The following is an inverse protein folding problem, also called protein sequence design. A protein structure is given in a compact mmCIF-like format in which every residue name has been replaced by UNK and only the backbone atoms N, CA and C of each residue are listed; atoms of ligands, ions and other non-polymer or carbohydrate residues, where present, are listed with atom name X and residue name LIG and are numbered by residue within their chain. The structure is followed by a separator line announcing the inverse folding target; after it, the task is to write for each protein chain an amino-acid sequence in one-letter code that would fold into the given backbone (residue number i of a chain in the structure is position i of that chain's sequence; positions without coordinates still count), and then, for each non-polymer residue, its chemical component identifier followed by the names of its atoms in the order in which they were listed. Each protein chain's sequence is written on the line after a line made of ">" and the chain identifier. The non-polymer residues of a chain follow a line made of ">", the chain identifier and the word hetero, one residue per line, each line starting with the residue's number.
data_IF_668994008617
#
_entry.id   IF_668994008617
#
_cell.length_a   1.000
_cell.length_b   1.000
_cell.length_c   1.000
_cell.angle_alpha   90.00
_cell.angle_beta   90.00
_cell.angle_gamma   90.00
#
_symmetry.space_group_name_H-M   'P 1'
#
loop_
_entity.id
_entity.type
_entity.pdbx_description
1 polymer ?
#
# COMPACT_ATOMS: atom_id res chain seq x y z
N UNK A 1 28.20 13.09 13.32
CA UNK A 1 28.23 12.21 12.30
C UNK A 1 27.36 11.39 12.01
N UNK A 2 27.26 10.77 11.22
CA UNK A 2 25.95 10.63 10.56
C UNK A 2 26.50 8.97 10.62
N UNK A 3 24.84 8.47 11.65
CA UNK A 3 24.81 7.00 11.64
C UNK A 3 25.09 5.89 10.91
N UNK A 4 25.68 5.49 10.72
CA UNK A 4 24.89 3.91 9.50
C UNK A 4 23.45 3.67 9.20
N UNK A 5 22.71 3.60 10.36
CA UNK A 5 21.23 3.71 10.29
C UNK A 5 20.34 4.79 10.04
N UNK A 6 21.04 6.59 9.75
CA UNK A 6 20.32 7.49 9.15
C UNK A 6 20.75 7.34 7.92
N UNK A 7 21.72 6.36 7.02
CA UNK A 7 22.09 6.00 5.07
C UNK A 7 21.07 5.45 4.92
N UNK A 8 20.72 4.28 5.74
CA UNK A 8 19.77 3.40 5.75
C UNK A 8 17.80 4.01 5.18
N UNK A 9 17.91 4.63 6.39
CA UNK A 9 16.49 5.46 6.36
C UNK A 9 16.49 6.22 5.45
N UNK A 10 17.65 6.92 5.46
CA UNK A 10 17.61 7.91 3.92
C UNK A 10 17.66 7.59 2.75
N UNK A 11 18.23 6.60 2.04
CA UNK A 11 18.35 5.59 1.10
C UNK A 11 16.84 5.20 0.80
N UNK A 12 16.45 4.89 1.77
CA UNK A 12 14.92 4.33 1.66
C UNK A 12 13.93 5.16 1.32
N UNK A 13 13.83 6.46 1.73
CA UNK A 13 13.53 7.99 1.30
C UNK A 13 13.43 7.54 -0.41
N UNK A 14 14.93 7.96 -0.87
CA UNK A 14 15.10 7.84 -2.28
C UNK A 14 14.73 6.76 -2.78
N UNK A 15 14.40 5.30 -2.87
CA UNK A 15 14.39 4.49 -3.30
C UNK A 15 12.51 3.91 -3.34
N UNK A 16 11.91 4.43 -2.68
CA UNK A 16 10.95 4.90 -2.35
C UNK A 16 10.13 6.07 -3.28
N UNK A 17 11.16 6.76 -3.20
CA UNK A 17 10.29 8.10 -4.33
C UNK A 17 10.08 8.96 -3.64
N UNK A 18 10.04 9.19 -2.45
CA UNK A 18 9.65 10.50 -1.13
C UNK A 18 10.41 11.39 -1.01
N UNK A 19 11.48 11.42 -1.47
CA UNK A 19 12.72 12.36 -1.37
C UNK A 19 12.70 13.05 -2.80
N UNK A 20 12.33 12.39 -3.97
CA UNK A 20 12.76 12.96 -5.20
C UNK A 20 12.25 12.00 -6.16
N UNK A 21 11.33 12.05 -7.41
CA UNK A 21 10.75 11.67 -8.14
C UNK A 21 11.17 11.84 -9.68
N UNK A 22 11.39 11.00 -10.68
CA UNK A 22 11.48 11.05 -12.28
C UNK A 22 9.93 10.94 -12.63
N UNK A 23 8.78 10.04 -11.41
CA UNK A 23 7.67 9.76 -12.07
C UNK A 23 6.71 10.88 -12.35
N UNK A 24 5.76 10.64 -13.30
CA UNK A 24 4.55 12.02 -13.52
C UNK A 24 3.22 11.19 -13.43
N UNK A 25 2.83 10.37 -13.24
CA UNK A 25 1.62 9.32 -13.12
C UNK A 25 1.56 8.64 -11.95
N UNK A 26 0.28 8.46 -11.42
CA UNK A 26 0.02 7.44 -10.06
C UNK A 26 0.25 6.24 -10.65
N UNK A 27 0.12 5.52 -11.93
CA UNK A 27 0.42 4.69 -12.25
C UNK A 27 1.81 3.93 -12.75
N UNK A 28 2.43 4.66 -12.40
CA UNK A 28 4.15 4.67 -12.42
C UNK A 28 4.23 4.39 -10.89
N UNK A 29 4.01 5.12 -10.43
CA UNK A 29 4.17 5.25 -8.67
C UNK A 29 3.71 3.91 -7.81
N UNK A 30 2.51 3.36 -8.96
CA UNK A 30 1.67 2.01 -8.24
C UNK A 30 2.85 0.86 -8.71
N UNK A 31 3.23 1.09 -9.97
CA UNK A 31 3.94 0.06 -10.72
C UNK A 31 5.43 -0.04 -10.38
N UNK A 32 6.07 0.81 -9.66
CA UNK A 32 7.30 0.88 -8.81
C UNK A 32 7.23 -0.12 -7.83
N UNK A 33 6.39 0.60 -7.10
CA UNK A 33 6.11 0.01 -5.83
C UNK A 33 5.77 -1.37 -6.03
N UNK A 34 5.30 -1.91 -6.87
CA UNK A 34 4.37 -3.08 -6.97
C UNK A 34 3.35 -2.95 -6.72
N UNK A 35 2.72 -3.02 -5.28
CA UNK A 35 1.83 -3.28 -4.26
C UNK A 35 2.13 -1.95 -3.30
N UNK A 36 1.22 -1.33 -3.01
CA UNK A 36 0.51 -0.56 -1.87
C UNK A 36 -0.69 -0.47 -1.12
N UNK A 37 -0.29 -0.59 0.68
CA UNK A 37 -1.25 -0.78 1.42
C UNK A 37 -2.40 0.00 0.74
N UNK A 38 -3.48 -0.37 0.90
CA UNK A 38 -4.80 0.71 0.62
C UNK A 38 -5.59 0.29 1.52
N UNK A 39 -5.63 0.02 3.09
CA UNK A 39 -6.21 -0.02 3.97
C UNK A 39 -7.50 1.20 4.16
N UNK A 40 -6.48 2.16 4.60
CA UNK A 40 -7.11 3.27 4.30
C UNK A 40 -7.39 4.01 3.22
N UNK A 41 -8.29 4.07 2.93
CA UNK A 41 -8.39 4.26 1.55
C UNK A 41 -8.07 5.72 0.82
N UNK A 42 -7.94 6.48 1.59
CA UNK A 42 -7.85 8.28 1.51
C UNK A 42 -6.55 8.43 1.53
N UNK A 43 -5.85 8.00 3.07
CA UNK A 43 -4.60 7.61 2.96
C UNK A 43 -3.40 7.34 2.16
N UNK A 44 -3.79 5.90 1.22
CA UNK A 44 -3.27 5.01 0.09
C UNK A 44 -3.07 6.26 -0.88
N UNK A 45 -4.23 7.04 -1.49
CA UNK A 45 -4.59 8.22 -2.16
C UNK A 45 -2.73 9.08 -1.50
N UNK A 46 -2.82 9.47 -0.57
CA UNK A 46 -1.89 10.30 -0.27
C UNK A 46 -0.90 9.44 -0.19
N UNK A 47 -0.26 8.05 -0.04
CA UNK A 47 0.84 7.75 -0.65
C UNK A 47 1.41 7.71 -1.30
N UNK A 48 0.64 7.82 -2.60
CA UNK A 48 0.63 7.78 -3.99
C UNK A 48 1.35 9.39 -4.28
N UNK A 49 0.09 10.56 -3.53
CA UNK A 49 0.70 12.12 -3.73
C UNK A 49 1.80 12.59 -3.33
N UNK A 50 2.41 11.81 -2.10
CA UNK A 50 3.36 12.13 -1.38
C UNK A 50 4.71 11.60 -2.28
N UNK A 51 4.75 11.18 -3.01
CA UNK A 51 5.71 10.47 -4.43
C UNK A 51 5.71 10.81 -5.25
N UNK A 52 4.76 12.38 -5.62
CA UNK A 52 4.53 12.68 -6.67
C UNK A 52 4.88 14.21 -6.78
N UNK A 53 5.00 15.16 -7.77
CA UNK A 53 4.98 16.15 -7.80
C UNK A 53 3.74 16.90 -8.39
N UNK A 54 3.03 17.95 -7.25
CA UNK A 54 1.98 19.07 -7.83
C UNK A 54 0.88 18.27 -8.27
N UNK A 55 0.55 16.73 -7.44
CA UNK A 55 -0.51 15.91 -8.08
C UNK A 55 -1.97 16.42 -6.87
N UNK A 56 -3.01 16.34 -7.73
CA UNK A 56 -4.08 16.49 -6.73
C UNK A 56 -4.94 15.07 -6.45
N UNK A 57 -5.55 14.93 -5.54
CA UNK A 57 -6.30 13.61 -4.78
C UNK A 57 -7.57 13.17 -6.58
N UNK A 58 -8.18 14.24 -7.06
CA UNK A 58 -8.76 14.10 -8.33
C UNK A 58 -7.69 13.22 -9.70
N UNK A 59 -6.86 13.16 -9.79
CA UNK A 59 -5.36 12.77 -11.12
C UNK A 59 -5.85 11.28 -10.29
N UNK A 60 -5.61 11.01 -9.00
CA UNK A 60 -5.37 9.91 -8.34
C UNK A 60 -6.95 8.95 -8.91
N UNK A 61 -8.13 9.48 -8.38
CA UNK A 61 -9.08 9.09 -8.27
C UNK A 61 -9.80 8.64 -9.92
N UNK A 62 -8.97 9.32 -11.30
CA UNK A 62 -9.30 9.14 -12.49
C UNK A 62 -8.51 7.99 -12.54
N UNK A 63 -7.00 7.55 -12.32
CA UNK A 63 -6.71 6.60 -12.67
C UNK A 63 -7.15 5.52 -12.44
N UNK A 64 -7.92 4.96 -10.90
CA UNK A 64 -8.60 4.30 -10.60
C UNK A 64 -9.86 3.94 -11.02
N UNK A 65 -10.27 5.13 -11.86
CA UNK A 65 -12.19 4.87 -12.31
C UNK A 65 -11.52 4.67 -13.90
N UNK A 66 -10.62 4.92 -14.51
CA UNK A 66 -10.13 4.40 -15.76
C UNK A 66 -9.66 2.83 -15.72
N UNK A 67 -9.35 2.42 -14.27
CA UNK A 67 -9.09 0.80 -14.47
C UNK A 67 -7.56 0.54 -14.10
N UNK A 68 -6.55 1.70 -14.68
CA UNK A 68 -5.13 2.19 -14.43
C UNK A 68 -4.75 1.36 -13.02
N UNK A 69 -5.09 1.84 -12.31
CA UNK A 69 -4.75 1.24 -10.85
C UNK A 69 -6.15 0.37 -10.08
N UNK A 70 -5.67 -0.47 -9.61
CA UNK A 70 -7.11 -1.30 -8.95
C UNK A 70 -6.57 -1.57 -7.25
N UNK A 71 -8.22 -1.40 -6.81
CA UNK A 71 -7.87 -1.58 -5.26
C UNK A 71 -8.41 -3.11 -4.73
N UNK A 72 -7.49 -3.94 -4.33
CA UNK A 72 -8.04 -5.33 -4.58
C UNK A 72 -6.90 -6.21 -3.56
N UNK A 73 -7.74 -7.00 -2.49
CA UNK A 73 -6.32 -7.81 -2.04
C UNK A 73 -5.85 -8.81 -2.79
N UNK A 74 -4.62 -8.62 -2.08
CA UNK A 74 -2.95 -8.87 -2.58
C UNK A 74 -2.23 -9.16 -2.02
N UNK A 75 -0.91 -10.19 -2.21
CA UNK A 75 0.08 -10.51 -1.47
C UNK A 75 -0.57 -10.84 -0.17
N UNK A 76 -1.12 -9.79 0.72
CA UNK A 76 -1.53 -10.36 2.09
C UNK A 76 -2.99 -9.99 2.31
N UNK A 77 -3.77 -10.32 3.27
CA UNK A 77 -4.82 -10.30 3.80
C UNK A 77 -5.53 -8.67 3.61
N UNK A 78 -5.26 -8.44 3.67
CA UNK A 78 -5.33 -6.70 2.88
C UNK A 78 -5.54 -5.83 1.72
N UNK A 79 -6.21 -4.56 1.68
CA UNK A 79 -6.11 -4.03 0.41
C UNK A 79 -5.46 -3.68 -0.18
N UNK A 80 -4.68 -3.81 -1.19
CA UNK A 80 -3.82 -2.79 -1.96
C UNK A 80 -3.50 -2.35 -3.17
N UNK A 81 -3.04 -1.05 -3.65
CA UNK A 81 -2.97 -0.65 -4.66
C UNK A 81 -2.14 -1.40 -5.82
N UNK A 82 -2.70 -1.69 -6.61
CA UNK A 82 -1.93 -2.52 -7.87
C UNK A 82 -2.26 -2.14 -9.32
N UNK A 83 -1.10 -2.10 -10.06
CA UNK A 83 -1.74 -1.76 -11.73
C UNK A 83 -2.03 -3.19 -12.40
N UNK A 84 -2.73 -2.17 -13.36
CA UNK A 84 -3.92 -3.60 -14.08
C UNK A 84 -3.16 -4.48 -14.38
N UNK A 85 -1.68 -4.15 -15.13
CA UNK A 85 -0.86 -5.16 -15.88
C UNK A 85 -0.59 -6.02 -14.98
N UNK A 86 -0.46 -5.49 -14.08
CA UNK A 86 0.27 -6.68 -13.01
C UNK A 86 -0.78 -7.58 -11.84
N UNK A 87 -1.84 -7.04 -12.47
CA UNK A 87 -2.58 -7.86 -11.07
C UNK A 87 -3.05 -9.29 -11.39
N UNK A 88 -3.29 -10.09 -12.78
CA UNK A 88 -3.01 -11.34 -12.69
C UNK A 88 -2.40 -12.46 -12.47
N UNK A 89 -1.03 -11.96 -12.42
CA UNK A 89 0.35 -12.66 -12.29
C UNK A 89 0.72 -12.46 -10.82
N UNK A 90 0.11 -11.26 -10.02
CA UNK A 90 0.22 -11.39 -8.70
C UNK A 90 -0.72 -11.93 -7.97
N UNK A 91 -2.08 -11.85 -8.33
CA UNK A 91 -3.21 -12.79 -7.90
C UNK A 91 -2.78 -14.27 -7.94
N UNK A 92 -2.67 -14.93 -9.17
CA UNK A 92 -2.16 -16.17 -9.22
C UNK A 92 -1.09 -16.70 -8.21
N UNK A 93 0.12 -15.45 -7.96
CA UNK A 93 1.24 -15.97 -6.98
C UNK A 93 0.56 -16.05 -5.61
N UNK A 94 0.10 -15.37 -5.24
CA UNK A 94 -0.26 -14.90 -3.90
C UNK A 94 -1.96 -15.43 -3.54
N UNK A 95 -2.70 -15.89 -4.17
CA UNK A 95 -3.93 -15.91 -3.58
C UNK A 95 -4.04 -17.02 -2.90
N UNK A 96 -3.53 -18.42 -3.67
CA UNK A 96 -3.41 -19.63 -2.87
C UNK A 96 -2.81 -19.68 -1.39
N UNK A 97 -2.13 -19.13 -1.11
CA UNK A 97 -1.85 -18.70 0.24
C UNK A 97 -2.69 -17.90 1.46
N UNK A 98 -3.18 -17.04 0.62
CA UNK A 98 -4.14 -16.33 1.18
C UNK A 98 -5.35 -16.95 1.84
N UNK A 99 -5.90 -17.50 0.73
CA UNK A 99 -7.31 -18.48 1.19
C UNK A 99 -7.19 -19.52 1.74
N UNK A 100 -5.97 -20.01 2.17
CA UNK A 100 -5.26 -21.29 2.77
C UNK A 100 -5.54 -20.39 4.27
N UNK A 101 -5.00 -19.32 4.27
CA UNK A 101 -5.15 -18.41 5.81
C UNK A 101 -6.51 -18.17 6.17
N UNK A 102 -7.61 -18.08 5.25
CA UNK A 102 -9.01 -17.71 5.80
C UNK A 102 -9.69 -19.47 6.17
N UNK A 103 -9.58 -20.27 5.67
CA UNK A 103 -9.93 -21.83 5.69
C UNK A 103 -10.45 -22.01 6.57
N UNK A 104 -10.13 -21.64 7.58
CA UNK A 104 -10.93 -21.22 9.50
C UNK A 104 -11.78 -21.11 9.52
N UNK A 105 -11.59 -19.67 9.24
CA UNK A 105 -12.61 -18.16 9.41
C UNK A 105 -14.02 -18.98 8.19
N UNK A 106 -13.66 -19.23 7.48
CA UNK A 106 -14.89 -19.51 6.17
C UNK A 106 -15.43 -20.78 6.61
N UNK A 107 -14.83 -21.43 7.57
CA UNK A 107 -15.83 -22.76 8.09
C UNK A 107 -16.54 -21.92 9.47
N UNK A 108 -16.15 -21.45 10.05
CA UNK A 108 -16.81 -20.86 11.15
C UNK A 108 -18.09 -20.22 10.41
N UNK A 109 -17.74 -19.09 9.09
CA UNK A 109 -18.82 -18.54 9.21
C UNK A 109 -19.60 -19.23 8.07
N UNK A 110 -19.63 -20.69 8.04
CA UNK A 110 -20.17 -21.76 7.07
C UNK A 110 -20.41 -21.24 5.63
N UNK A 111 -19.09 -20.67 5.18
CA UNK A 111 -19.14 -20.20 3.74
C UNK A 111 -18.46 -21.42 2.51
N UNK A 112 -19.14 -22.04 2.62
CA UNK A 112 -18.70 -23.58 1.86
C UNK A 112 -18.36 -23.31 0.77
N UNK A 113 -17.88 -24.20 -0.21
CA UNK A 113 -17.14 -23.94 -1.48
C UNK A 113 -18.44 -24.06 -2.60
N UNK A 114 -19.97 -24.77 -2.55
CA UNK A 114 -20.81 -24.58 -2.87
C UNK A 114 -21.86 -23.35 -2.76
N UNK A 115 -21.60 -22.34 -1.27
CA UNK A 115 -22.10 -21.09 -1.00
C UNK A 115 -21.48 -20.09 -1.79
N UNK A 116 -19.43 -20.08 -1.91
CA UNK A 116 -18.51 -19.47 -2.75
C UNK A 116 -19.71 -19.44 -4.19
N UNK A 117 -19.24 -20.77 -4.50
CA UNK A 117 -19.78 -20.72 -5.78
C UNK A 117 -21.00 -19.93 -6.65
N UNK A 118 -21.71 -20.18 -5.87
CA UNK A 118 -23.43 -19.07 -5.90
C UNK A 118 -23.43 -17.50 -5.47
N UNK A 119 -22.52 -17.68 -4.58
CA UNK A 119 -22.09 -15.70 -4.62
C UNK A 119 -21.62 -15.62 -6.02
N UNK A 120 -20.62 -16.38 -6.08
CA UNK A 120 -19.95 -16.05 -7.66
C UNK A 120 -20.65 -15.67 -8.78
N UNK A 121 -21.16 -16.76 -9.08
CA UNK A 121 -22.39 -16.80 -10.49
C UNK A 121 -23.17 -15.51 -10.34
N UNK A 122 -23.66 -15.31 -8.63
CA UNK A 122 -24.70 -14.03 -8.85
C UNK A 122 -23.67 -12.86 -8.67
N UNK A 123 -22.90 -12.51 -8.47
CA UNK A 123 -21.46 -11.72 -8.51
C UNK A 123 -21.66 -11.34 -10.46
N UNK A 124 -21.19 -12.37 -10.69
CA UNK A 124 -20.66 -12.39 -12.68
C UNK A 124 -22.08 -11.83 -13.20
N UNK A 125 -23.15 -12.62 -12.56
CA UNK A 125 -24.18 -12.04 -13.56
C UNK A 125 -24.70 -10.52 -13.19
N UNK A 126 -24.64 -10.23 -11.69
CA UNK A 126 -25.15 -9.12 -11.55
C UNK A 126 -24.21 -7.56 -11.90
N UNK A 127 -22.55 -8.01 -12.12
CA UNK A 127 -21.96 -6.78 -12.61
C UNK A 127 -21.70 -7.15 -14.03
N UNK A 128 -22.02 -7.83 -14.70
CA UNK A 128 -21.75 -7.99 -16.51
C UNK A 128 -22.08 -6.55 -16.89
N UNK A 129 -21.54 -6.73 -18.48
CA UNK A 129 -21.81 -5.49 -19.36
C UNK A 129 -21.32 -3.56 -18.06
N UNK A 130 -19.77 -4.52 -17.86
CA UNK A 130 -19.71 -3.08 -17.41
C UNK A 130 -20.19 -2.66 -16.04
N UNK A 131 -21.46 -3.56 -15.48
CA UNK A 131 -21.84 -2.71 -14.01
C UNK A 131 -21.47 -2.43 -13.04
N UNK A 132 -21.06 -1.45 -12.48
CA UNK A 132 -20.34 -1.01 -11.08
C UNK A 132 -21.67 -0.73 -10.11
N UNK A 133 -21.12 -1.76 -9.28
CA UNK A 133 -22.37 -1.76 -7.48
C UNK A 133 -21.24 -1.73 -6.46
N UNK A 134 -21.86 -0.85 -5.25
CA UNK A 134 -21.42 -0.49 -4.09
C UNK A 134 -21.90 -1.92 -3.33
N UNK A 135 -20.68 -1.79 -2.02
CA UNK A 135 -21.33 -3.35 -1.23
C UNK A 135 -22.56 -3.03 -0.59
N UNK A 136 -22.92 -2.23 -0.66
CA UNK A 136 -25.12 -2.10 -0.23
C UNK A 136 -25.96 -2.59 -1.32
N UNK A 137 -25.13 -2.61 -2.21
CA UNK A 137 -25.96 -2.53 -3.47
C UNK A 137 -25.74 -4.23 -4.13
N UNK A 138 -24.60 -5.14 -3.85
CA UNK A 138 -24.31 -6.32 -3.84
C UNK A 138 -25.36 -7.01 -2.32
N UNK A 139 -24.96 -6.35 -1.59
CA UNK A 139 -25.56 -6.73 -0.32
C UNK A 139 -27.12 -7.44 -0.71
N UNK A 140 -27.35 -6.21 -1.51
CA UNK A 140 -29.28 -6.69 -1.59
C UNK A 140 -29.51 -7.63 -2.73
N UNK A 141 -28.36 -7.85 -3.96
CA UNK A 141 -28.70 -9.05 -4.37
C UNK A 141 -28.37 -10.40 -3.79
N UNK A 142 -27.30 -10.29 -3.53
CA UNK A 142 -27.48 -11.90 -2.43
C UNK A 142 -28.61 -11.82 -1.02
N UNK A 143 -29.16 -10.84 -0.68
CA UNK A 143 -30.48 -11.55 -0.16
C UNK A 143 -31.68 -11.56 -0.84
N UNK A 144 -31.99 -10.81 -2.28
CA UNK A 144 -32.83 -11.27 -3.36
C UNK A 144 -32.74 -13.19 -3.63
N UNK A 145 -31.58 -13.13 -3.43
CA UNK A 145 -31.06 -14.94 -3.95
C UNK A 145 -31.42 -15.69 -2.69
N UNK A 146 -31.51 -15.17 -1.35
CA UNK A 146 -31.72 -16.31 -0.23
C UNK A 146 -29.98 -16.38 0.34
N UNK A 147 -28.99 -15.15 0.43
CA UNK A 147 -27.81 -15.86 0.64
C UNK A 147 -27.48 -14.56 2.41
N UNK A 148 -27.46 -15.45 3.44
CA UNK A 148 -26.60 -14.76 4.37
C UNK A 148 -25.44 -14.16 4.07
N UNK A 149 -26.23 -12.61 4.72
CA UNK A 149 -24.34 -11.34 4.75
C UNK A 149 -24.35 -11.34 5.84
N UNK A 150 -24.59 -11.23 6.79
CA UNK A 150 -24.50 -11.01 8.33
C UNK A 150 -22.70 -11.50 9.30
N UNK A 151 -22.49 -11.32 10.31
CA UNK A 151 -21.59 -11.66 10.84
C UNK A 151 -20.37 -11.29 10.00
N UNK A 152 -19.98 -10.42 9.54
CA UNK A 152 -19.31 -10.54 8.00
C UNK A 152 -18.76 -11.27 6.73
N UNK A 153 -20.20 -12.20 6.51
CA UNK A 153 -20.01 -12.86 5.33
C UNK A 153 -19.85 -12.50 4.32
N UNK A 154 -20.59 -11.49 4.54
CA UNK A 154 -20.31 -10.10 3.22
C UNK A 154 -19.03 -10.33 2.96
N UNK A 155 -18.18 -9.24 3.92
CA UNK A 155 -16.85 -9.37 3.40
C UNK A 155 -16.09 -10.24 3.01
N UNK A 156 -16.11 -11.70 3.64
CA UNK A 156 -15.35 -12.52 3.43
C UNK A 156 -15.53 -13.26 2.06
N UNK A 157 -16.89 -12.99 1.23
CA UNK A 157 -17.70 -13.04 0.22
C UNK A 157 -16.72 -12.46 -0.89
N UNK A 158 -17.25 -11.07 -1.17
CA UNK A 158 -16.89 -9.90 -1.44
C UNK A 158 -14.50 -10.36 -1.48
N UNK A 159 -14.27 -10.83 -0.47
CA UNK A 159 -12.54 -10.57 -0.31
C UNK A 159 -12.72 -11.79 -1.48
N UNK A 160 -13.39 -12.71 -0.92
CA UNK A 160 -13.23 -14.53 -1.76
C UNK A 160 -13.27 -14.09 -3.01
N UNK A 161 -14.31 -14.05 -3.62
CA UNK A 161 -14.38 -13.03 -5.15
C UNK A 161 -12.94 -12.68 -5.53
N UNK A 162 -12.45 -11.18 -5.20
CA UNK A 162 -11.26 -10.91 -5.35
C UNK A 162 -10.29 -11.51 -5.69
N UNK A 163 -10.03 -12.73 -4.59
CA UNK A 163 -8.48 -13.76 -4.34
C UNK A 163 -8.71 -14.52 -5.61
N UNK A 164 -10.36 -14.95 -6.20
CA UNK A 164 -10.48 -15.72 -6.99
C UNK A 164 -10.77 -14.82 -8.56
N UNK A 165 -9.96 -13.53 -8.64
CA UNK A 165 -10.08 -12.79 -9.94
C UNK A 165 -11.03 -12.75 -10.53
N UNK A 166 -13.00 -12.26 -9.66
CA UNK A 166 -13.61 -12.58 -10.41
C UNK A 166 -13.78 -11.01 -9.99
N UNK A 167 -13.90 -10.06 -8.84
CA UNK A 167 -13.79 -8.86 -9.03
C UNK A 167 -12.59 -8.10 -8.43
N UNK A 168 -12.77 -6.49 -8.67
CA UNK A 168 -12.17 -5.75 -8.27
C UNK A 168 -12.47 -4.71 -8.00
N UNK A 169 -11.74 -3.17 -7.17
CA UNK A 169 -12.68 -2.06 -7.47
C UNK A 169 -13.20 -1.63 -8.72
N UNK A 170 -14.09 -0.68 -8.51
CA UNK A 170 -14.47 -0.03 -9.81
C UNK A 170 -14.62 1.33 -9.59
N UNK A 171 -15.28 1.69 -10.57
CA UNK A 171 -15.33 3.44 -10.62
C UNK A 171 -16.14 3.73 -9.17
N UNK A 172 -15.64 5.19 -8.73
CA UNK A 172 -16.18 5.43 -7.63
C UNK A 172 -17.83 6.27 -8.26
N UNK A 173 -18.34 5.52 -7.50
CA UNK A 173 -19.83 6.54 -7.81
C UNK A 173 -20.55 6.93 -6.12
N UNK A 174 -20.75 8.41 -6.88
CA UNK A 174 -21.57 9.32 -5.73
C UNK A 174 -20.81 9.58 -4.21
N UNK A 175 -19.20 9.16 -4.20
CA UNK A 175 -18.19 9.06 -2.98
C UNK A 175 -18.33 7.69 -2.62
N UNK A 176 -18.80 6.43 -3.45
CA UNK A 176 -18.66 4.99 -2.89
C UNK A 176 -17.57 4.39 -3.10
N UNK A 177 -16.92 3.61 -3.35
CA UNK A 177 -16.22 2.55 -3.15
C UNK A 177 -17.50 1.50 -3.91
N UNK A 178 -17.12 0.96 -5.39
CA UNK A 178 -17.78 0.13 -5.89
C UNK A 178 -17.04 -1.19 -6.48
N UNK A 179 -17.36 -2.22 -6.71
CA UNK A 179 -16.56 -3.42 -7.60
C UNK A 179 -17.24 -3.78 -8.88
N UNK A 180 -16.35 -4.21 -10.21
CA UNK A 180 -16.89 -4.23 -11.30
C UNK A 180 -15.96 -6.14 -11.11
N UNK A 181 -16.28 -6.37 -12.56
CA UNK A 181 -16.00 -7.38 -13.16
C UNK A 181 -14.32 -7.30 -13.44
N UNK A 182 -13.45 -8.38 -12.50
CA UNK A 182 -11.93 -7.64 -13.05
C UNK A 182 -11.34 -8.23 -14.83
N UNK A 183 -12.21 -8.90 -15.39
CA UNK A 183 -12.06 -9.60 -16.27
C UNK A 183 -12.62 -7.89 -17.60
N UNK A 184 -13.98 -7.67 -17.37
CA UNK A 184 -14.04 -6.21 -18.34
C UNK A 184 -13.48 -5.10 -17.85
N UNK A 185 -12.56 -5.05 -16.45
CA UNK A 185 -11.49 -3.71 -16.31
C UNK A 185 -9.93 -3.76 -16.26
N UNK A 186 -9.92 -5.09 -16.83
CA UNK A 186 -8.52 -5.67 -17.13
C UNK A 186 -8.81 -6.67 -18.65
N UNK A 187 -9.02 -6.22 -19.52
CA UNK A 187 -9.08 -7.51 -20.38
C UNK A 187 -8.13 -7.97 -21.55
N UNK A 188 -7.13 -7.56 -20.94
CA UNK A 188 -5.46 -7.81 -21.67
C UNK A 188 -4.97 -8.20 -20.28
N UNK A 189 -4.87 -9.62 -19.78
CA UNK A 189 -4.03 -10.68 -19.06
C UNK A 189 -2.68 -10.88 -19.46
N UNK A 190 -1.62 -10.02 -18.41
CA UNK A 190 -0.29 -10.20 -18.88
C UNK A 190 0.06 -11.54 -18.02
N UNK A 191 0.40 -12.70 -18.55
CA UNK A 191 0.62 -13.72 -18.22
C UNK A 191 2.43 -14.39 -18.00
N UNK A 192 2.52 -14.84 -16.94
CA UNK A 192 3.76 -14.82 -16.49
C UNK A 192 3.99 -16.20 -16.13
N UNK A 193 4.84 -16.82 -16.14
CA UNK A 193 5.41 -18.15 -15.19
C UNK A 193 5.65 -17.70 -13.77
N UNK A 194 5.43 -19.17 -12.40
CA UNK A 194 5.77 -18.86 -11.55
C UNK A 194 7.22 -18.24 -11.48
N UNK A 195 8.09 -18.80 -11.84
CA UNK A 195 9.10 -18.07 -11.73
C UNK A 195 9.23 -16.89 -12.14
N UNK A 196 8.88 -16.30 -13.22
CA UNK A 196 8.92 -14.77 -13.69
C UNK A 196 7.95 -14.19 -13.18
N UNK A 197 7.10 -14.68 -12.28
CA UNK A 197 6.15 -13.70 -11.31
C UNK A 197 6.94 -13.73 -9.64
N UNK A 198 7.87 -14.82 -9.69
CA UNK A 198 8.54 -14.79 -7.81
C UNK A 198 9.90 -13.82 -8.26
N UNK A 199 10.41 -13.43 -9.45
CA UNK A 199 11.70 -13.06 -10.58
C UNK A 199 10.91 -11.43 -9.92
N UNK A 200 10.01 -10.83 -11.05
CA UNK A 200 9.48 -9.80 -11.23
C UNK A 200 8.92 -9.29 -9.93
N UNK A 201 8.01 -9.69 -8.60
CA UNK A 201 8.02 -9.25 -7.75
C UNK A 201 9.28 -8.85 -7.16
N UNK A 202 9.96 -9.95 -6.43
CA UNK A 202 11.45 -9.50 -5.81
C UNK A 202 11.85 -8.62 -6.79
N UNK A 203 12.41 -8.31 -8.04
CA UNK A 203 12.87 -6.93 -8.41
C UNK A 203 11.96 -5.87 -8.27
N UNK A 204 10.77 -5.72 -8.17
CA UNK A 204 9.90 -4.29 -7.72
C UNK A 204 10.08 -4.22 -6.07
N UNK A 205 10.57 -4.91 -5.62
CA UNK A 205 10.48 -4.98 -4.06
C UNK A 205 11.90 -4.51 -3.96
N UNK A 206 13.05 -5.48 -4.38
CA UNK A 206 14.27 -4.52 -4.04
C UNK A 206 14.72 -3.00 -4.62
N UNK A 207 14.40 -2.65 -5.83
CA UNK A 207 14.44 -1.73 -6.42
C UNK A 207 13.55 -0.55 -5.67
N UNK A 208 12.23 -1.02 -5.18
CA UNK A 208 11.74 0.46 -4.85
C UNK A 208 11.63 0.58 -3.24
N UNK A 209 12.38 -0.50 -2.72
CA UNK A 209 12.32 -0.32 -0.69
C UNK A 209 14.11 -0.91 -0.40
N UNK A 210 15.13 -0.83 -1.72
CA UNK A 210 16.37 -0.71 -0.92
C UNK A 210 17.21 0.47 -0.13
N UNK A 211 17.74 -0.12 0.64
CA UNK A 211 18.42 -1.01 1.05
C UNK A 211 17.60 -2.08 2.23
N UNK A 212 17.07 -3.16 1.53
CA UNK A 212 16.04 -4.34 2.22
C UNK A 212 16.63 -5.40 2.37
N UNK A 213 16.31 -6.12 3.03
CA UNK A 213 16.76 -7.91 3.39
C UNK A 213 15.95 -8.69 2.86
N UNK A 214 16.37 -10.26 3.00
CA UNK A 214 15.29 -10.92 2.54
C UNK A 214 14.20 -11.24 2.89
N UNK A 215 14.01 -11.09 4.35
CA UNK A 215 13.17 -11.41 5.68
C UNK A 215 12.49 -10.12 5.38
N UNK A 216 12.93 -8.51 5.14
CA UNK A 216 12.08 -7.78 4.67
C UNK A 216 10.88 -8.06 3.83
N UNK A 217 11.66 -8.73 2.41
CA UNK A 217 11.09 -9.39 1.81
C UNK A 217 9.82 -10.14 1.94
N UNK A 218 10.24 -11.00 2.72
CA UNK A 218 9.05 -12.29 3.55
C UNK A 218 8.01 -11.68 4.38
N UNK A 219 8.17 -10.82 4.74
CA UNK A 219 7.33 -10.39 5.39
C UNK A 219 6.58 -9.24 4.58
N UNK A 220 6.86 -8.58 3.55
CA UNK A 220 6.22 -7.84 2.65
C UNK A 220 5.56 -8.61 1.60
N UNK A 221 6.10 -9.30 1.11
CA UNK A 221 5.17 -10.01 -0.04
C UNK A 221 4.45 -11.12 0.44
N UNK A 222 4.37 -11.48 1.85
CA UNK A 222 3.81 -13.22 1.99
C UNK A 222 4.58 -14.71 1.89
N UNK A 223 5.85 -14.47 0.68
CA UNK A 223 6.02 -15.51 0.55
C UNK A 223 6.35 -16.74 1.08
N UNK A 224 5.93 -17.92 0.76
CA UNK A 224 7.11 -19.08 1.69
C UNK A 224 8.67 -18.92 1.68
N UNK A 225 9.38 -18.87 2.48
CA UNK A 225 11.01 -18.59 2.66
C UNK A 225 11.47 -19.00 1.08
N UNK A 226 10.82 -21.11 1.01
CA UNK A 226 10.94 -21.52 -0.12
C UNK A 226 11.11 -20.11 -1.52
N UNK A 227 9.48 -19.82 -1.31
CA UNK A 227 9.43 -18.77 -2.60
C UNK A 227 10.30 -17.45 -2.72
N UNK A 228 10.71 -17.08 -1.85
CA UNK A 228 11.33 -15.87 -1.27
C UNK A 228 12.91 -16.18 -1.66
N UNK A 229 13.16 -17.14 -1.60
CA UNK A 229 14.82 -17.39 -1.82
C UNK A 229 14.75 -17.59 -2.88
N UNK A 230 13.94 -18.94 -3.75
CA UNK A 230 14.04 -19.07 -5.35
C UNK A 230 13.87 -17.40 -6.30
N UNK A 231 12.95 -16.54 -5.81
CA UNK A 231 13.06 -15.33 -6.14
C UNK A 231 14.38 -14.60 -5.97
N UNK A 232 14.81 -14.63 -5.12
CA UNK A 232 15.99 -13.98 -4.88
C UNK A 232 17.18 -14.43 -5.97
N UNK A 233 17.11 -15.91 -6.02
CA UNK A 233 18.42 -16.79 -6.60
C UNK A 233 18.00 -16.44 -7.97
N UNK A 234 16.57 -15.48 -9.26
CA UNK A 234 16.35 -15.45 -9.94
C UNK A 234 16.92 -14.22 -10.18
N UNK A 235 16.93 -12.93 -9.55
CA UNK A 235 17.47 -11.83 -9.38
C UNK A 235 19.02 -11.16 -9.15
N UNK A 236 19.85 -12.61 -8.36
CA UNK A 236 20.60 -12.28 -7.68
C UNK A 236 22.21 -11.43 -8.32
N UNK A 237 22.05 -12.06 -10.02
CA UNK A 237 23.16 -11.40 -10.54
C UNK A 237 22.97 -9.80 -10.76
N UNK A 238 21.13 -9.20 -10.32
CA UNK A 238 20.98 -7.72 -10.63
C UNK A 238 21.60 -6.77 -9.66
N UNK A 239 22.00 -7.51 -8.30
CA UNK A 239 21.39 -6.52 -7.22
C UNK A 239 23.39 -7.57 -6.50
N UNK A 240 23.52 -6.44 -5.85
CA UNK A 240 24.65 -6.74 -4.73
C UNK A 240 24.45 -6.62 -3.41
N UNK A 241 25.39 -7.77 -2.44
CA UNK A 241 24.76 -7.62 -0.94
C UNK A 241 26.33 -6.79 -0.09
N UNK A 242 25.63 -6.17 0.61
CA UNK A 242 25.83 -5.08 1.31
C UNK A 242 25.86 -5.20 2.85
N UNK A 243 26.86 -5.79 3.61
CA UNK A 243 26.79 -6.14 5.12
C UNK A 243 26.86 -5.10 6.04
N UNK A 244 26.02 -4.67 6.85
CA UNK A 244 26.51 -3.65 8.22
C UNK A 244 25.72 -4.02 9.18
N UNK A 245 26.93 -4.20 10.07
CA UNK A 245 26.80 -5.01 11.08
C UNK A 245 26.77 -6.57 11.08
N UNK A 246 25.33 -7.27 11.50
CA UNK A 246 25.25 -8.46 11.36
C UNK A 246 24.29 -8.64 9.86
N UNK A 247 23.36 -7.18 9.33
CA UNK A 247 22.68 -7.79 8.51
C UNK A 247 23.03 -8.02 7.44
N UNK A 248 22.74 -8.77 6.66
CA UNK A 248 22.94 -8.83 4.90
C UNK A 248 21.62 -7.88 4.15
N UNK A 249 22.06 -6.58 3.02
CA UNK A 249 20.77 -5.90 2.43
C UNK A 249 21.28 -5.98 1.37
N UNK A 250 20.08 -6.16 0.10
CA UNK A 250 20.40 -6.45 -0.71
C UNK A 250 20.34 -4.80 -1.66
N UNK A 251 20.54 -4.16 -2.67
CA UNK A 251 21.29 -3.20 -3.05
C UNK A 251 21.09 -3.63 -4.84
N UNK A 252 20.52 -3.07 -5.26
CA UNK A 252 20.44 -2.59 -7.09
C UNK A 252 21.64 -2.39 -7.76
N UNK A 253 22.48 -2.94 -8.23
CA UNK A 253 23.94 -2.47 -9.10
C UNK A 253 23.58 -1.25 -9.87
N UNK A 254 22.87 -0.67 -10.46
CA UNK A 254 22.16 0.36 -10.85
C UNK A 254 22.35 1.76 -9.74
N UNK A 255 22.17 1.11 -8.46
CA UNK A 255 21.49 2.30 -7.44
C UNK A 255 23.14 3.28 -7.33
N UNK A 256 22.64 4.32 -7.72
CA UNK A 256 24.08 5.55 -7.02
C UNK A 256 23.65 5.99 -5.70
N UNK A 257 24.43 6.03 -4.97
CA UNK A 257 23.70 6.74 -3.49
C UNK A 257 23.75 8.44 -3.16
N UNK A 258 22.62 8.42 -3.81
CA UNK A 258 22.06 10.46 -3.54
C UNK A 258 22.48 11.11 -2.36
N UNK A 259 22.92 12.12 -2.80
CA UNK A 259 23.29 13.00 -1.58
C UNK A 259 21.98 13.37 -1.03
N UNK A 260 21.38 13.58 -0.13
CA UNK A 260 20.11 14.17 0.47
C UNK A 260 20.70 15.91 0.61
N UNK A 261 21.01 16.34 -0.20
CA UNK A 261 21.76 17.81 0.31
C UNK A 261 20.65 18.93 1.41
N UNK A 262 19.77 18.13 2.03
CA UNK A 262 18.80 19.20 2.76
C UNK A 262 17.92 18.38 3.77
N UNK A 263 17.66 18.79 5.17
CA UNK A 263 16.82 17.49 5.56
C UNK A 263 15.70 17.85 5.19
N UNK A 264 15.25 16.18 4.90
CA UNK A 264 13.92 15.87 4.36
C UNK A 264 12.74 16.08 5.49
N UNK A 265 11.65 16.83 5.21
CA UNK A 265 10.44 16.42 6.14
C UNK A 265 9.56 16.07 4.87
N UNK A 266 8.39 14.68 5.80
CA UNK A 266 7.89 14.70 5.14
C UNK A 266 6.75 13.77 6.30
N UNK A 267 5.07 14.37 5.35
CA UNK A 267 3.81 13.89 6.26
C UNK A 267 3.79 12.45 5.43
N UNK A 268 3.73 11.55 6.03
CA UNK A 268 3.70 9.84 5.36
C UNK A 268 1.96 9.80 5.99
N UNK A 269 1.35 8.82 5.30
CA UNK A 269 -0.02 8.51 5.38
C UNK A 269 0.56 7.32 6.45
N UNK A 270 -0.98 6.79 7.13
CA UNK A 270 -0.93 5.67 7.63
C UNK A 270 -0.84 4.12 7.19
N UNK A 271 -0.11 3.17 6.97
CA UNK A 271 0.34 2.30 6.65
C UNK A 271 0.90 2.38 5.58
N UNK A 272 1.68 3.57 5.51
CA UNK A 272 3.02 3.86 4.28
C UNK A 272 4.31 3.13 4.65
N UNK A 273 4.42 2.49 3.02
CA UNK A 273 5.46 1.61 2.57
C UNK A 273 6.80 1.78 3.06
N UNK A 274 7.07 3.26 3.90
CA UNK A 274 8.12 3.78 4.29
C UNK A 274 8.52 2.73 5.58
N UNK A 275 7.38 2.42 6.32
CA UNK A 275 7.06 1.34 7.51
C UNK A 275 7.38 0.14 7.64
N UNK A 276 5.68 0.39 6.47
CA UNK A 276 5.31 -1.74 6.68
C UNK A 276 5.90 -2.40 5.91
N UNK A 277 6.49 -1.86 5.10
CA UNK A 277 7.37 -2.75 4.14
C UNK A 277 8.42 -3.34 4.99
N UNK A 278 9.05 -3.19 5.60
CA UNK A 278 10.19 -4.04 6.50
C UNK A 278 9.67 -4.33 7.74
N UNK A 279 10.03 -5.89 8.02
CA UNK A 279 9.93 -6.32 9.07
C UNK A 279 10.74 -5.80 10.41
N UNK A 280 11.96 -5.39 9.99
CA UNK A 280 12.95 -4.51 10.85
C UNK A 280 13.05 -3.12 10.53
N UNK A 281 12.42 -2.03 11.30
CA UNK A 281 11.91 -0.70 11.01
C UNK A 281 13.03 -0.14 11.91
N UNK A 282 14.01 -0.79 12.50
CA UNK A 282 15.09 0.02 13.70
C UNK A 282 15.93 1.34 12.98
N UNK A 283 16.21 1.17 11.23
CA UNK A 283 16.54 1.81 10.86
C UNK A 283 15.87 3.47 10.77
N UNK A 284 14.68 3.08 10.86
CA UNK A 284 13.71 4.52 11.02
C UNK A 284 12.47 4.94 11.86
N UNK A 285 12.59 4.14 12.59
CA UNK A 285 11.82 4.32 14.40
C UNK A 285 12.64 3.66 15.07
N UNK A 286 12.49 4.27 16.06
CA UNK A 286 13.33 3.76 17.56
C UNK A 286 12.44 2.93 18.00
N UNK A 287 12.84 2.18 18.89
CA UNK A 287 12.26 1.15 19.98
C UNK A 287 11.50 1.71 20.65
N UNK A 288 12.25 2.81 21.55
CA UNK A 288 10.92 3.75 22.42
C UNK A 288 9.76 4.40 21.43
N UNK A 289 9.96 4.59 20.24
CA UNK A 289 8.20 4.81 19.70
C UNK A 289 7.68 4.19 18.98
N UNK A 290 8.20 2.93 19.47
CA UNK A 290 7.21 1.73 18.59
C UNK A 290 5.80 1.64 18.59
N UNK A 291 5.48 1.24 19.90
CA UNK A 291 4.06 1.52 20.58
C UNK A 291 3.30 2.88 20.12
N UNK A 292 4.17 3.92 19.89
CA UNK A 292 3.67 5.13 19.43
C UNK A 292 3.05 5.40 18.18
N UNK A 293 3.63 4.51 17.28
CA UNK A 293 3.78 4.08 15.80
C UNK A 293 2.89 3.10 15.36
N UNK A 294 3.05 2.29 15.85
CA UNK A 294 2.14 0.92 15.87
C UNK A 294 1.96 0.55 16.72
N UNK A 295 0.40 0.10 16.44
CA UNK A 295 -0.67 -0.55 17.69
C UNK A 295 -0.66 -1.66 17.87
N UNK A 296 -0.33 -2.45 19.24
CA UNK A 296 -0.74 -4.10 19.07
C UNK A 296 -1.21 -4.67 17.95
N UNK A 297 -2.59 -4.15 17.53
CA UNK A 297 -3.67 -4.80 16.39
C UNK A 297 -2.88 -4.51 14.98
N UNK A 298 -1.70 -3.99 14.46
CA UNK A 298 -1.00 -3.69 13.84
C UNK A 298 -1.35 -2.68 12.81
N UNK A 299 -2.05 -1.55 13.54
CA UNK A 299 -2.38 -0.32 13.15
C UNK A 299 -1.04 0.87 12.94
N UNK A 300 -0.68 0.91 11.50
CA UNK A 300 0.34 1.89 11.38
C UNK A 300 -0.04 3.29 11.18
N UNK A 301 0.12 4.41 12.59
CA UNK A 301 -0.70 5.38 12.34
C UNK A 301 0.35 6.88 11.60
N UNK A 302 0.16 7.59 11.23
CA UNK A 302 0.08 8.68 10.01
C UNK A 302 1.74 9.59 10.93
N UNK A 303 2.57 9.45 10.03
CA UNK A 303 4.00 9.53 10.53
C UNK A 303 4.32 11.38 10.36
N UNK A 304 5.16 11.90 10.93
CA UNK A 304 6.32 12.99 10.40
C UNK A 304 7.78 12.06 10.16
N UNK A 305 8.59 12.26 8.81
CA UNK A 305 9.64 11.81 9.22
C UNK A 305 10.40 12.91 8.69
N UNK A 306 11.55 12.82 9.76
CA UNK A 306 12.57 13.85 9.62
C UNK A 306 13.94 13.03 8.81
N UNK A 307 14.31 13.30 8.04
CA UNK A 307 15.93 12.63 7.52
C UNK A 307 15.77 11.26 7.48
N UNK A 308 14.25 10.62 7.18
CA UNK A 308 14.58 9.19 7.31
C UNK A 308 14.30 8.63 8.68
N UNK A 309 13.83 9.58 9.83
CA UNK A 309 13.53 9.40 11.25
C UNK A 309 12.49 9.50 11.49
N UNK A 310 11.66 8.57 12.07
CA UNK A 310 9.91 9.06 12.26
C UNK A 310 10.22 10.22 14.07
N UNK A 311 9.56 11.17 13.50
CA UNK A 311 10.17 12.09 14.67
C UNK A 311 8.54 12.63 15.63
N UNK A 312 7.66 11.98 14.80
CA UNK A 312 6.33 12.26 15.59
C UNK A 312 5.16 11.89 14.60
N UNK A 313 3.67 11.86 15.13
CA UNK A 313 2.65 11.87 14.64
C UNK A 313 1.85 13.05 14.08
N UNK A 314 0.74 12.69 12.88
CA UNK A 314 -0.27 13.70 12.56
C UNK A 314 -1.35 12.67 12.34
N UNK A 315 -2.60 14.09 12.63
CA UNK A 315 -4.06 13.74 12.29
C UNK A 315 -4.54 15.18 11.82
N UNK A 316 -5.44 14.46 10.61
CA UNK A 316 -5.95 15.11 10.14
C UNK A 316 -7.38 15.12 10.43
N UNK A 317 -8.18 16.58 10.58
CA UNK A 317 -9.38 17.03 11.16
C UNK A 317 -10.57 17.59 9.56
N UNK A 318 -11.59 17.20 9.60
CA UNK A 318 -11.59 17.98 8.10
C UNK A 318 -12.91 18.33 8.82
N UNK A 319 -12.44 19.58 8.11
CA UNK A 319 -14.15 21.06 8.45
C UNK A 319 -14.61 21.12 6.82
N UNK A 320 -15.75 21.84 7.00
CA UNK A 320 -16.51 21.96 5.43
C UNK A 320 -15.27 22.64 4.68
N UNK A 321 -14.58 23.73 4.66
CA UNK A 321 -13.65 24.33 3.54
C UNK A 321 -12.28 24.26 3.89
N UNK A 322 -11.76 23.41 5.27
CA UNK A 322 -10.39 23.19 5.25
C UNK A 322 -9.83 21.93 6.32
N UNK A 323 -8.59 21.75 5.79
CA UNK A 323 -8.27 20.53 6.85
C UNK A 323 -7.08 21.36 8.05
N UNK A 324 -7.75 20.58 9.10
CA UNK A 324 -6.68 20.45 10.56
C UNK A 324 -5.36 19.68 10.39
N UNK A 325 -4.36 20.31 10.07
CA UNK A 325 -3.21 19.24 10.53
C UNK A 325 -2.44 19.30 11.84
N UNK A 326 -3.08 17.96 12.92
CA UNK A 326 -2.63 18.09 14.25
C UNK A 326 -1.35 17.47 13.95
N UNK A 327 -0.36 17.77 14.97
CA UNK A 327 1.16 17.32 14.93
C UNK A 327 1.45 17.33 16.25
N UNK A 328 1.84 15.68 16.50
CA UNK A 328 2.29 15.32 17.92
C UNK A 328 4.05 15.08 17.37
N UNK A 329 5.04 15.84 17.74
CA UNK A 329 6.48 15.40 17.75
C UNK A 329 6.99 14.47 19.14
N UNK A 330 8.09 14.12 18.75
CA UNK A 330 7.90 12.84 20.04
C UNK A 330 9.20 13.37 21.12
N UNK A 331 9.92 14.45 20.01
CA UNK A 331 10.72 15.74 20.54
C UNK A 331 10.69 17.17 20.12
N UNK A 332 10.93 18.21 21.00
CA UNK A 332 10.25 19.56 20.29
C UNK A 332 11.27 19.40 19.24
N UNK A 333 10.60 20.23 18.03
CA UNK A 333 11.62 20.73 16.68
C UNK A 333 12.08 21.79 16.46
N UNK A 334 13.10 21.13 16.13
CA UNK A 334 13.63 23.06 15.38
C UNK A 334 13.02 23.78 14.96
N UNK A 335 13.37 25.11 14.58
CA UNK A 335 12.58 26.28 13.92
C UNK A 335 12.61 25.84 12.04
N UNK A 336 13.80 24.80 11.91
CA UNK A 336 13.62 25.10 10.65
C UNK A 336 12.79 23.96 10.37
N UNK A 337 12.60 22.71 11.22
CA UNK A 337 11.58 21.47 10.85
C UNK A 337 10.32 21.87 10.30
N UNK A 338 10.01 23.37 11.66
CA UNK A 338 8.62 23.59 11.60
C UNK A 338 8.24 24.80 10.46
N UNK A 339 9.20 25.16 9.90
CA UNK A 339 8.92 25.69 8.46
C UNK A 339 8.89 24.90 7.27
N UNK A 340 9.40 23.72 7.55
CA UNK A 340 9.73 22.82 6.56
C UNK A 340 8.16 21.98 6.47
N UNK A 341 7.53 21.56 7.91
CA UNK A 341 6.38 20.84 8.27
C UNK A 341 5.28 21.96 7.52
N UNK A 342 5.33 23.28 7.99
CA UNK A 342 4.36 24.13 7.37
C UNK A 342 3.83 23.93 5.97
N UNK A 343 5.12 23.83 5.17
CA UNK A 343 5.50 23.57 3.63
C UNK A 343 4.36 22.22 3.10
N UNK A 344 4.86 21.08 3.95
CA UNK A 344 4.42 19.99 3.71
C UNK A 344 2.61 19.62 3.75
N UNK A 345 2.38 20.44 5.00
CA UNK A 345 0.92 20.76 5.13
C UNK A 345 0.62 21.53 4.10
N UNK A 346 0.57 22.24 3.81
CA UNK A 346 0.10 23.31 2.18
C UNK A 346 0.58 22.47 0.90
N UNK A 347 0.91 21.53 0.93
CA UNK A 347 1.17 20.49 -0.06
C UNK A 347 -0.26 19.50 -0.13
N UNK A 348 -0.41 19.05 1.05
CA UNK A 348 -1.62 18.19 1.72
C UNK A 348 -2.77 18.60 1.32
N UNK A 349 -2.49 20.24 1.80
CA UNK A 349 -4.19 20.45 1.20
C UNK A 349 -4.34 21.14 0.19
N UNK A 350 -2.98 21.51 -1.26
CA UNK A 350 -3.16 21.24 -2.34
C UNK A 350 -3.42 20.10 -2.80
N UNK A 351 -3.21 19.06 -2.14
CA UNK A 351 -3.52 17.67 -2.93
C UNK A 351 -4.96 17.37 -2.78
N UNK A 352 -5.59 17.45 -1.78
CA UNK A 352 -7.18 17.42 -1.27
C UNK A 352 -7.75 18.85 -2.03
N UNK A 353 -6.96 19.77 -2.35
CA UNK A 353 -8.28 20.62 -2.49
C UNK A 353 -8.97 21.87 -1.72
N UNK A 354 -8.04 21.90 -0.45
CA UNK A 354 -8.73 22.33 0.58
C UNK A 354 -7.73 23.22 1.15
N UNK A 355 -8.04 24.26 1.87
CA UNK A 355 -7.25 25.47 2.87
C UNK A 355 -7.34 24.24 3.78
N UNK A 356 -5.76 24.63 4.38
CA UNK A 356 -4.96 24.13 5.41
C UNK A 356 -4.23 25.37 6.93
N UNK A 357 -4.91 24.71 7.99
CA UNK A 357 -4.10 24.86 9.05
C UNK A 357 -3.36 23.68 9.44
N UNK A 358 -2.30 24.16 10.44
CA UNK A 358 -2.12 23.14 11.44
C UNK A 358 -1.66 23.45 13.06
N UNK A 359 -1.55 22.69 13.94
CA UNK A 359 -1.85 22.97 15.63
C UNK A 359 -0.36 21.76 15.77
N UNK A 360 0.34 22.44 16.31
CA UNK A 360 0.92 21.56 17.04
C UNK A 360 0.21 21.38 18.75
N UNK A 361 0.27 19.56 19.03
CA UNK A 361 -0.07 19.03 20.59
C UNK A 361 1.10 19.60 21.24
N UNK A 362 0.47 20.58 22.09
CA UNK A 362 0.99 20.78 23.46
C UNK A 362 0.69 19.65 24.52
N UNK A 363 1.88 19.33 25.51
CA UNK A 363 1.68 18.20 26.20
C UNK A 363 0.50 19.21 27.62
#
# INVERSE_FOLDING_TARGET
>A
METKNDLISKTRLISQKIASTEFKTPSEIVRWMGAMQAQDYAMAKWAIGVRLTNLNEKIIDSAIDKGEILRIHVLRPTWHFVSADDIYWMLQLSAPKVKSSLKSRHNQLELTESVIAKTSSIIEKTLSDQICLTRDELRNEFHKAGIRTDENRLSHILFRSELDGIICSGPIKENKLTYALLQERVPHKKELSRDESLAELAKRYFNSRCPATLEDFIWWSNLTIKDARTAFNLIKSEFYQETRGSIKYLIPNSFSEPTLKNAAVNLLPAYDEFLISYRDRSSSLSEVNNKRTVSDNGIFYPTIVVNGQVAGLWKRIFQKNKVIVSIDFFQPPGKTTLIKIAKKVSAFGRFLGKETEFTLKTD
#
